data_IF_146825669485
#
_entry.id   IF_146825669485
#
_cell.length_a   1.000
_cell.length_b   1.000
_cell.length_c   1.000
_cell.angle_alpha   90.00
_cell.angle_beta   90.00
_cell.angle_gamma   90.00
#
_symmetry.space_group_name_H-M   'P 1'
#
loop_
_entity.id
_entity.type
_entity.pdbx_description
1 polymer ?
#
# COMPACT_ATOMS: atom_id res chain seq x y z
N UNK A 1 -17.04 6.24 -5.82
CA UNK A 1 -15.15 6.42 -6.45
C UNK A 1 -14.56 6.68 -5.20
N UNK A 2 -15.21 6.42 -4.02
CA UNK A 2 -14.07 6.33 -3.05
C UNK A 2 -12.83 5.86 -3.35
N UNK A 3 -12.75 4.37 -3.47
CA UNK A 3 -11.51 3.66 -3.61
C UNK A 3 -10.90 4.36 -5.15
N UNK A 4 -11.10 4.65 -5.82
CA UNK A 4 -10.51 5.42 -6.97
C UNK A 4 -9.47 6.69 -6.65
N UNK A 5 -10.54 7.26 -5.84
CA UNK A 5 -9.50 8.64 -4.86
C UNK A 5 -8.32 8.00 -4.05
N UNK A 6 -8.01 6.87 -3.50
CA UNK A 6 -7.19 6.29 -2.69
C UNK A 6 -5.69 5.87 -3.61
N UNK A 7 -4.76 5.38 -2.53
CA UNK A 7 -3.73 4.93 -3.45
C UNK A 7 -3.84 3.59 -3.96
N UNK A 8 -4.22 3.22 -5.08
CA UNK A 8 -4.33 1.60 -6.44
C UNK A 8 -3.65 1.41 -5.35
N UNK A 9 -2.50 1.24 -6.05
CA UNK A 9 -1.53 0.40 -5.86
C UNK A 9 -1.50 -0.52 -4.53
N UNK A 10 -1.34 0.29 -3.14
CA UNK A 10 -1.48 0.30 -1.63
C UNK A 10 -3.08 -1.19 -2.21
N UNK A 11 -3.82 -0.43 -2.31
CA UNK A 11 -5.05 -1.37 -2.73
C UNK A 11 -4.49 -2.82 -3.01
N UNK A 12 -4.15 -2.90 -4.15
CA UNK A 12 -3.55 -4.10 -5.00
C UNK A 12 -2.93 -4.45 -4.24
N UNK A 13 -1.72 -4.36 -3.83
CA UNK A 13 -1.03 -4.96 -2.76
C UNK A 13 -1.76 -5.58 -1.27
N UNK A 14 -2.29 -4.76 -1.21
CA UNK A 14 -2.97 -5.13 0.48
C UNK A 14 -3.97 -6.45 0.10
N UNK A 15 -5.11 -6.16 -1.37
CA UNK A 15 -5.76 -7.36 -1.73
C UNK A 15 -4.56 -8.93 -1.82
N UNK A 16 -3.39 -8.80 -2.51
CA UNK A 16 -2.88 -9.21 -2.82
C UNK A 16 -1.65 -10.34 -1.87
N UNK A 17 -1.18 -9.78 -0.55
CA UNK A 17 -1.34 -10.32 0.42
C UNK A 17 -2.08 -10.93 1.30
N UNK A 18 -3.27 -10.48 1.47
CA UNK A 18 -4.58 -11.51 2.07
C UNK A 18 -4.32 -12.55 1.13
N UNK A 19 -4.66 -12.50 0.15
CA UNK A 19 -4.58 -13.42 -1.04
C UNK A 19 -3.82 -14.94 -0.31
N UNK A 20 -2.84 -14.21 -0.68
CA UNK A 20 -1.12 -15.27 -0.41
C UNK A 20 -1.51 -15.70 1.23
N UNK A 21 -1.93 -15.18 1.77
CA UNK A 21 -1.67 -15.53 3.35
C UNK A 21 -2.59 -16.81 3.51
N UNK A 22 -3.33 -16.84 2.97
CA UNK A 22 -4.33 -18.08 2.55
C UNK A 22 -3.64 -19.10 2.40
N UNK A 23 -2.83 -19.05 1.60
CA UNK A 23 -2.17 -20.23 1.05
C UNK A 23 -0.12 -20.34 1.22
N UNK A 24 -0.30 -19.38 2.35
CA UNK A 24 1.11 -19.74 2.50
C UNK A 24 1.58 -19.96 3.89
N UNK A 25 2.61 -20.42 4.74
CA UNK A 25 2.86 -20.29 6.00
C UNK A 25 3.24 -19.38 6.55
N UNK A 26 3.22 -19.06 7.79
CA UNK A 26 3.17 -17.55 8.27
C UNK A 26 4.25 -17.19 8.07
N UNK A 27 5.58 -17.39 8.26
CA UNK A 27 6.57 -16.78 7.35
C UNK A 27 6.55 -16.80 6.20
N UNK A 28 5.88 -17.50 5.54
CA UNK A 28 5.79 -16.50 4.23
C UNK A 28 5.24 -15.76 3.47
N UNK A 29 4.01 -16.17 4.08
CA UNK A 29 2.95 -14.53 4.29
C UNK A 29 4.03 -13.24 4.90
N UNK A 30 4.45 -13.29 6.15
CA UNK A 30 5.44 -12.11 6.13
C UNK A 30 6.55 -11.81 5.37
N UNK A 31 7.19 -12.66 4.57
CA UNK A 31 7.91 -12.30 3.52
C UNK A 31 7.43 -11.49 2.27
N UNK A 32 5.99 -11.85 1.85
CA UNK A 32 4.75 -11.32 0.68
C UNK A 32 5.05 -10.05 1.40
N UNK A 33 4.24 -9.50 2.43
CA UNK A 33 4.07 -8.19 3.35
C UNK A 33 5.77 -7.36 3.24
N UNK A 34 6.26 -7.76 3.85
CA UNK A 34 7.86 -7.49 3.85
C UNK A 34 7.85 -6.48 2.19
N UNK A 35 7.95 -7.40 1.34
CA UNK A 35 8.48 -6.82 -0.07
C UNK A 35 7.64 -6.23 -0.24
N UNK A 36 6.29 -6.28 -0.13
CA UNK A 36 5.31 -4.87 -1.01
C UNK A 36 5.84 -3.72 0.18
N UNK A 37 5.57 -3.85 1.15
CA UNK A 37 5.71 -2.68 2.06
C UNK A 37 6.92 -2.23 1.52
N UNK A 38 8.49 -2.50 1.50
CA UNK A 38 8.66 -2.29 0.66
C UNK A 38 9.16 -1.82 -0.65
N UNK A 39 8.41 -2.32 -1.96
CA UNK A 39 7.99 -1.49 -2.73
C UNK A 39 7.19 -0.60 -2.51
N UNK A 40 5.70 0.06 -2.00
CA UNK A 40 5.15 0.66 -1.75
C UNK A 40 6.01 2.04 -0.99
N UNK A 41 6.48 1.52 0.02
CA UNK A 41 7.33 2.74 0.77
C UNK A 41 8.28 3.74 0.00
N UNK A 42 8.81 2.97 -1.32
CA UNK A 42 9.71 4.00 -2.52
C UNK A 42 8.12 4.66 -3.43
N UNK A 43 6.78 4.41 -3.06
CA UNK A 43 6.35 4.89 -4.36
C UNK A 43 5.85 6.44 -4.00
N UNK A 44 5.46 7.27 -5.33
CA UNK A 44 5.20 8.49 -4.42
C UNK A 44 3.48 9.25 -3.39
N UNK A 45 2.83 8.15 -3.99
CA UNK A 45 0.98 8.14 -3.13
C UNK A 45 2.02 7.81 -1.58
N UNK A 46 3.02 6.80 -1.35
CA UNK A 46 3.64 6.79 -0.22
C UNK A 46 3.95 8.43 0.06
N UNK A 47 4.97 8.59 0.05
CA UNK A 47 5.45 10.12 -0.11
C UNK A 47 4.42 11.46 0.09
N UNK A 48 3.40 11.17 -1.10
CA UNK A 48 2.77 12.07 -0.82
C UNK A 48 1.38 11.44 0.61
N UNK A 49 0.96 10.78 0.78
CA UNK A 49 0.55 10.42 2.66
C UNK A 49 1.26 10.43 3.42
N UNK A 50 2.07 10.64 3.63
CA UNK A 50 3.01 11.00 4.29
C UNK A 50 3.05 13.10 4.75
N UNK A 51 3.51 13.17 3.33
CA UNK A 51 3.58 15.13 3.58
C UNK A 51 1.98 15.51 4.00
N UNK A 52 1.20 14.79 3.17
CA UNK A 52 -0.19 15.54 3.34
C UNK A 52 -0.45 15.14 4.68
N UNK A 53 0.05 14.12 5.62
CA UNK A 53 -0.33 13.88 7.47
C UNK A 53 0.16 15.05 7.72
N UNK A 54 1.99 15.27 7.71
CA UNK A 54 2.81 16.49 8.34
C UNK A 54 2.15 17.60 7.98
N UNK A 55 1.28 17.74 6.78
CA UNK A 55 0.91 19.48 6.23
C UNK A 55 -0.41 19.81 6.98
N UNK A 56 -0.98 18.32 7.19
CA UNK A 56 -2.85 18.58 7.96
C UNK A 56 -3.80 18.71 6.73
N UNK A 57 -3.28 18.25 5.03
CA UNK A 57 -4.60 18.69 4.45
C UNK A 57 -4.72 17.20 3.98
N UNK A 58 -5.84 17.16 2.37
CA UNK A 58 -6.28 16.22 2.03
C UNK A 58 -5.02 15.75 1.24
N UNK A 59 -4.45 14.03 1.56
CA UNK A 59 -3.60 13.65 0.12
C UNK A 59 -4.59 13.37 -1.32
N UNK A 60 -3.53 13.39 -1.99
CA UNK A 60 -3.86 13.34 -3.83
C UNK A 60 -3.31 12.44 -4.22
N UNK A 61 -3.87 11.17 -4.42
CA UNK A 61 -3.52 9.91 -4.83
C UNK A 61 -3.21 9.56 -6.67
N UNK A 62 -2.12 9.62 -6.97
CA UNK A 62 -2.31 9.31 -8.37
C UNK A 62 -2.11 7.20 -9.13
N UNK A 63 -1.87 6.81 -7.77
CA UNK A 63 -1.56 5.60 -8.17
C UNK A 63 0.06 5.11 -8.19
N UNK A 64 0.92 5.99 -8.20
CA UNK A 64 2.18 5.75 -8.59
C UNK A 64 2.75 5.60 -7.45
#
# INVERSE_FOLDING_TARGET
>A
LQLAAGPTRGYVRTRQAIDAAMLLPFEGALDVERDYQRELGRSADYREGVSAFIEKRAARFTGQ
#
